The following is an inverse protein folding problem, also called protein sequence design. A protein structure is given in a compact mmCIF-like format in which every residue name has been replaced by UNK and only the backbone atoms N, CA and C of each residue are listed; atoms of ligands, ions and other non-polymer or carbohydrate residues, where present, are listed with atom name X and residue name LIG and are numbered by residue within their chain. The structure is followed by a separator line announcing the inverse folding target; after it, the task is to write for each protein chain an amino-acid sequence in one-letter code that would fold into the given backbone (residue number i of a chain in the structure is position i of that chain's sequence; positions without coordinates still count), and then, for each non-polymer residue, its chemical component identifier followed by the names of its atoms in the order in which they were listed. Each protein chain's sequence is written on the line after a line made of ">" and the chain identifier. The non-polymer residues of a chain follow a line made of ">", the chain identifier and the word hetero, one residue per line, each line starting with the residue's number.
data_IF_771981026786
#
_entry.id   IF_771981026786
#
_cell.length_a   1.000
_cell.length_b   1.000
_cell.length_c   1.000
_cell.angle_alpha   90.00
_cell.angle_beta   90.00
_cell.angle_gamma   90.00
#
_symmetry.space_group_name_H-M   'P 1'
#
loop_
_entity.id
_entity.type
_entity.pdbx_description
1 polymer ?
#
# COMPACT_ATOMS: atom_id res chain seq x y z
N UNK A 1 -27.52 -2.73 -17.81
CA UNK A 1 -26.30 -2.88 -17.06
C UNK A 1 -25.10 -2.15 -17.63
N UNK A 2 -24.88 -2.37 -18.94
CA UNK A 2 -23.93 -0.77 -19.32
C UNK A 2 -24.36 0.07 -19.48
N UNK A 3 -25.39 0.54 -18.98
CA UNK A 3 -25.43 2.33 -19.16
C UNK A 3 -25.89 2.65 -18.04
N UNK A 4 -26.39 1.75 -16.97
CA UNK A 4 -26.02 2.27 -15.63
C UNK A 4 -24.81 2.08 -14.88
N UNK A 5 -23.83 1.53 -15.18
CA UNK A 5 -22.23 1.62 -14.39
C UNK A 5 -21.74 3.07 -15.50
N UNK A 6 -22.27 3.39 -16.74
CA UNK A 6 -21.43 4.05 -17.54
C UNK A 6 -21.77 5.84 -16.89
N UNK A 7 -23.08 5.95 -15.97
CA UNK A 7 -23.85 7.28 -15.75
C UNK A 7 -23.28 7.13 -14.03
N UNK A 8 -22.69 5.98 -13.43
CA UNK A 8 -21.98 6.31 -11.94
C UNK A 8 -21.57 7.82 -11.87
N UNK A 9 -22.08 8.47 -11.11
CA UNK A 9 -21.32 9.80 -10.57
C UNK A 9 -19.98 9.14 -9.40
N UNK A 10 -19.00 10.56 -9.60
CA UNK A 10 -17.37 10.38 -9.08
C UNK A 10 -18.17 9.83 -7.79
N UNK A 11 -18.61 9.61 -7.29
CA UNK A 11 -19.07 9.68 -5.72
C UNK A 11 -19.63 8.18 -5.44
N UNK A 12 -20.13 7.70 -6.87
CA UNK A 12 -20.11 5.80 -6.83
C UNK A 12 -19.40 5.34 -7.16
N UNK A 13 -18.66 6.27 -8.10
CA UNK A 13 -17.20 4.86 -8.68
C UNK A 13 -16.21 4.91 -7.47
N UNK A 14 -15.93 5.84 -6.35
CA UNK A 14 -15.26 5.64 -5.44
C UNK A 14 -15.96 5.06 -4.06
N UNK A 15 -17.27 4.88 -4.14
CA UNK A 15 -17.53 4.08 -3.36
C UNK A 15 -17.33 2.64 -3.55
N UNK A 16 -18.01 2.27 -5.13
CA UNK A 16 -17.71 0.80 -6.01
C UNK A 16 -16.09 0.45 -5.77
N UNK A 17 -14.98 1.46 -6.23
CA UNK A 17 -13.49 0.68 -5.88
C UNK A 17 -13.85 0.77 -4.00
N UNK A 18 -13.64 1.46 -3.58
CA UNK A 18 -13.44 0.92 -1.94
C UNK A 18 -14.31 0.06 -1.54
N UNK A 19 -15.46 -0.21 -2.07
CA UNK A 19 -16.47 -1.53 -1.65
C UNK A 19 -15.74 -2.69 -2.39
N UNK A 20 -15.21 -2.88 -3.15
CA UNK A 20 -14.48 -4.14 -4.49
C UNK A 20 -12.68 -3.77 -3.00
N UNK A 21 -12.30 -3.43 -2.56
CA UNK A 21 -10.96 -3.10 -2.04
C UNK A 21 -11.11 -3.33 -0.44
N UNK A 22 -11.98 -3.15 -0.06
CA UNK A 22 -12.43 -2.85 2.05
C UNK A 22 -13.24 -4.65 1.54
N UNK A 23 -14.46 -4.71 0.48
CA UNK A 23 -15.12 -5.65 0.97
C UNK A 23 -14.54 -7.22 0.68
N UNK A 24 -13.76 -7.31 -0.52
CA UNK A 24 -12.70 -8.60 -0.50
C UNK A 24 -11.91 -8.74 0.65
N UNK A 25 -11.32 -7.62 1.03
CA UNK A 25 -10.11 -7.84 2.06
C UNK A 25 -11.29 -8.61 3.30
N UNK A 26 -12.56 -8.16 3.67
CA UNK A 26 -13.68 -8.93 4.78
C UNK A 26 -13.67 -9.55 4.22
N UNK A 27 -14.25 -10.19 3.43
CA UNK A 27 -14.35 -11.98 2.62
C UNK A 27 -12.77 -12.43 2.75
N UNK A 28 -12.03 -12.65 2.40
CA UNK A 28 -10.91 -12.82 2.39
C UNK A 28 -10.84 -13.30 4.05
N UNK A 29 -10.47 -12.02 5.03
CA UNK A 29 -10.34 -12.68 6.47
C UNK A 29 -11.08 -13.38 7.02
N UNK A 30 -12.24 -13.29 6.39
CA UNK A 30 -13.34 -14.40 6.96
C UNK A 30 -13.41 -16.13 6.61
N UNK A 31 -12.98 -15.94 5.45
CA UNK A 31 -13.07 -17.67 4.90
C UNK A 31 -11.05 -17.56 5.51
N UNK A 32 -10.55 -17.02 5.62
CA UNK A 32 -9.11 -17.33 6.02
C UNK A 32 -8.80 -18.33 7.65
N UNK A 33 -10.05 -17.33 8.48
CA UNK A 33 -10.00 -17.35 9.78
C UNK A 33 -11.00 -18.27 10.36
N UNK A 34 -12.05 -19.12 9.21
CA UNK A 34 -12.84 -20.40 9.25
C UNK A 34 -11.58 -21.20 8.77
N UNK A 35 -11.24 -21.30 7.83
CA UNK A 35 -9.68 -22.21 7.51
C UNK A 35 -8.80 -22.53 8.45
N UNK A 36 -8.40 -21.35 8.99
CA UNK A 36 -6.82 -21.25 10.66
C UNK A 36 -7.71 -20.97 11.44
N UNK A 37 -8.43 -21.32 12.54
CA UNK A 37 -9.14 -20.87 13.88
C UNK A 37 -7.87 -20.70 14.70
N UNK A 38 -6.55 -20.59 14.58
CA UNK A 38 -5.83 -20.24 15.25
C UNK A 38 -4.85 -19.25 14.93
N UNK A 39 -4.90 -18.85 14.01
CA UNK A 39 -4.03 -17.85 13.36
C UNK A 39 -4.83 -16.31 13.77
N UNK A 40 -5.81 -15.98 14.37
CA UNK A 40 -6.93 -14.89 14.32
C UNK A 40 -6.35 -14.03 15.77
N UNK A 41 -5.43 -14.22 16.37
CA UNK A 41 -5.32 -13.55 17.73
C UNK A 41 -4.25 -12.90 17.89
N UNK A 42 -2.79 -13.07 16.94
CA UNK A 42 -1.78 -12.33 16.95
C UNK A 42 -0.90 -11.76 15.89
N UNK A 43 -1.94 -11.43 14.48
CA UNK A 43 -0.90 -11.19 13.69
C UNK A 43 0.67 -11.52 12.74
N UNK A 44 0.22 -12.65 13.36
CA UNK A 44 1.85 -13.59 12.52
C UNK A 44 1.59 -13.04 11.36
N UNK A 45 2.73 -12.52 10.26
CA UNK A 45 3.00 -12.30 9.36
C UNK A 45 3.72 -14.01 9.05
N UNK A 46 2.78 -14.86 8.45
CA UNK A 46 3.13 -16.29 7.73
C UNK A 46 3.47 -16.32 6.60
N UNK A 47 4.29 -16.95 5.99
CA UNK A 47 4.68 -17.64 4.51
C UNK A 47 2.79 -17.43 4.01
N UNK A 48 2.11 -17.93 4.39
CA UNK A 48 0.68 -18.31 3.74
C UNK A 48 -0.13 -16.95 4.26
N UNK A 49 -0.05 -16.48 5.42
CA UNK A 49 -0.67 -14.79 5.29
C UNK A 49 0.03 -13.87 4.10
N UNK A 50 1.11 -14.40 4.26
CA UNK A 50 1.22 -13.15 3.15
C UNK A 50 1.42 -13.37 1.50
N UNK A 51 1.16 -14.56 1.55
CA UNK A 51 0.54 -15.51 0.22
C UNK A 51 -0.86 -15.22 -0.36
N UNK A 52 -2.14 -15.44 0.83
CA UNK A 52 -2.87 -14.94 1.18
C UNK A 52 -3.60 -13.10 0.79
N UNK A 53 -2.39 -12.20 1.63
CA UNK A 53 -2.13 -11.24 1.08
C UNK A 53 -2.22 -10.49 0.26
N UNK A 54 -0.98 -11.23 -0.47
CA UNK A 54 -0.51 -10.89 -2.23
C UNK A 54 -1.96 -10.92 -2.83
N UNK A 55 -2.42 -12.61 -3.04
CA UNK A 55 -3.36 -12.75 -4.01
C UNK A 55 -4.32 -11.77 -3.82
N UNK A 56 -4.65 -11.39 -2.79
CA UNK A 56 -5.76 -10.46 -2.26
C UNK A 56 -5.61 -9.19 -3.13
N UNK A 57 -4.28 -8.98 -2.71
CA UNK A 57 -3.84 -7.37 -3.40
C UNK A 57 -3.56 -7.46 -5.07
N UNK A 58 -3.56 -8.64 -5.87
CA UNK A 58 -3.57 -8.95 -7.04
C UNK A 58 -5.01 -9.04 -7.78
N UNK A 59 -6.17 -9.57 -6.74
CA UNK A 59 -7.45 -9.96 -7.14
C UNK A 59 -7.93 -8.46 -7.26
N UNK A 60 -7.90 -7.77 -6.04
CA UNK A 60 -8.31 -5.95 -6.07
C UNK A 60 -8.06 -5.09 -7.35
N UNK A 61 -6.38 -5.17 -7.58
CA UNK A 61 -5.90 -4.32 -8.69
C UNK A 61 -6.94 -5.02 -9.92
N UNK A 62 -6.63 -6.56 -10.35
CA UNK A 62 -7.32 -7.20 -11.60
C UNK A 62 -9.09 -6.27 -11.60
N UNK A 63 -9.69 -6.81 -10.27
CA UNK A 63 -11.26 -5.78 -10.65
C UNK A 63 -11.27 -4.60 -10.84
N UNK A 64 -10.49 -3.80 -10.26
CA UNK A 64 -10.36 -2.51 -9.88
C UNK A 64 -9.75 -1.79 -11.26
N UNK A 65 -8.96 -2.18 -11.68
CA UNK A 65 -8.11 -1.64 -13.21
C UNK A 65 -9.44 -2.63 -14.22
N UNK A 66 -10.11 -3.60 -14.20
CA UNK A 66 -10.90 -4.49 -15.21
C UNK A 66 -12.39 -2.93 -15.21
N UNK A 67 -12.48 -2.68 -14.26
CA UNK A 67 -13.56 -1.75 -14.07
C UNK A 67 -13.34 -0.21 -14.26
N UNK A 68 -11.94 -0.02 -14.17
CA UNK A 68 -12.14 1.48 -14.59
C UNK A 68 -11.49 1.67 -16.21
N UNK A 69 -10.91 0.40 -16.36
CA UNK A 69 -10.50 0.37 -17.68
C UNK A 69 -11.95 0.22 -18.47
N UNK A 70 -12.81 -0.84 -18.58
CA UNK A 70 -13.67 -0.34 -19.19
C UNK A 70 -14.55 1.16 -18.88
N UNK A 71 -14.48 1.52 -17.75
CA UNK A 71 -15.54 2.24 -18.10
C UNK A 71 -14.83 3.95 -18.04
N UNK A 72 -13.95 3.91 -17.73
CA UNK A 72 -12.48 5.48 -18.15
C UNK A 72 -11.58 5.23 -19.12
N UNK A 73 -11.52 4.19 -19.17
CA UNK A 73 -10.31 4.06 -20.31
C UNK A 73 -9.58 3.80 -19.67
N UNK A 74 -9.00 4.15 -18.08
CA UNK A 74 -7.96 4.27 -17.22
C UNK A 74 -7.38 2.86 -17.14
N UNK A 75 -5.79 2.96 -17.42
CA UNK A 75 -4.44 1.85 -17.31
C UNK A 75 -3.41 2.12 -16.85
N UNK A 76 -2.87 1.74 -16.13
CA UNK A 76 -1.72 1.87 -15.01
C UNK A 76 -0.70 3.28 -15.56
N UNK A 77 -0.94 2.65 -17.51
CA UNK A 77 0.04 4.54 -17.81
C UNK A 77 -1.10 5.97 -17.39
N UNK A 78 -2.38 5.98 -17.04
CA UNK A 78 -3.36 6.60 -16.78
C UNK A 78 -2.66 7.49 -14.88
N UNK A 79 -1.88 6.49 -14.52
CA UNK A 79 -1.56 7.13 -12.92
C UNK A 79 0.53 7.04 -12.89
N UNK A 80 0.44 7.24 -14.10
CA UNK A 80 2.17 7.43 -14.45
C UNK A 80 3.27 6.28 -14.02
N UNK A 81 2.34 5.34 -14.62
CA UNK A 81 3.13 3.95 -14.28
C UNK A 81 4.21 3.74 -15.45
N UNK A 82 5.44 4.37 -15.43
CA UNK A 82 6.13 3.93 -16.28
C UNK A 82 7.42 3.95 -15.95
N UNK A 83 8.11 2.89 -16.11
CA UNK A 83 9.62 2.46 -15.44
C UNK A 83 10.57 2.72 -16.56
N UNK A 84 12.02 3.21 -15.91
CA UNK A 84 12.54 3.98 -16.29
C UNK A 84 13.73 3.78 -15.38
N UNK A 85 15.15 4.01 -15.95
CA UNK A 85 16.52 3.80 -14.67
C UNK A 85 16.84 5.20 -14.42
N UNK A 86 15.95 6.53 -14.96
CA UNK A 86 16.10 7.61 -14.29
C UNK A 86 15.00 7.48 -12.74
N UNK A 87 13.92 6.84 -13.15
CA UNK A 87 13.24 6.96 -12.52
C UNK A 87 13.22 5.96 -11.00
N UNK A 88 14.02 4.84 -11.49
CA UNK A 88 14.36 4.00 -10.35
C UNK A 88 15.60 4.54 -9.61
N UNK A 89 16.30 5.18 -10.09
CA UNK A 89 17.34 6.13 -9.34
C UNK A 89 16.63 6.91 -8.62
N UNK A 90 15.75 7.62 -8.65
CA UNK A 90 15.03 8.23 -7.76
C UNK A 90 14.29 7.76 -6.99
N UNK A 91 13.61 6.74 -7.14
CA UNK A 91 13.39 5.50 -5.77
C UNK A 91 14.42 5.10 -4.97
N UNK A 92 15.22 4.93 -5.42
CA UNK A 92 16.20 4.79 -4.30
C UNK A 92 16.76 5.77 -3.67
N UNK A 93 16.67 7.05 -3.92
CA UNK A 93 16.99 8.28 -3.43
C UNK A 93 16.10 8.73 -2.48
N UNK A 94 14.71 8.27 -2.72
CA UNK A 94 13.52 8.44 -1.50
C UNK A 94 13.48 7.48 -0.87
N UNK A 95 14.18 6.18 -1.24
CA UNK A 95 13.68 5.34 -0.19
C UNK A 95 14.90 5.89 1.31
N UNK A 96 16.19 6.40 0.72
CA UNK A 96 16.88 7.27 1.89
C UNK A 96 16.32 7.88 3.19
N UNK A 97 15.45 9.37 2.70
CA UNK A 97 14.75 9.76 4.16
C UNK A 97 13.71 9.18 4.46
N UNK A 98 13.11 8.35 3.56
CA UNK A 98 11.67 7.59 4.09
C UNK A 98 12.22 6.36 5.44
N UNK A 99 13.59 5.85 4.84
CA UNK A 99 14.08 5.01 5.90
C UNK A 99 14.46 5.76 7.29
N UNK A 100 15.40 7.02 6.61
CA UNK A 100 15.27 7.93 7.97
C UNK A 100 13.88 8.02 9.06
N UNK A 101 12.90 8.25 8.94
CA UNK A 101 11.89 8.26 9.44
C UNK A 101 11.42 7.23 10.34
N UNK A 102 11.87 5.99 9.73
CA UNK A 102 11.90 4.82 10.46
C UNK A 102 12.64 4.31 11.69
N UNK A 103 13.91 5.18 11.10
CA UNK A 103 14.90 4.83 12.17
C UNK A 103 15.04 5.80 13.31
N UNK A 104 14.48 7.30 12.83
CA UNK A 104 14.26 8.03 14.13
C UNK A 104 13.12 8.00 15.24
N UNK A 105 11.99 7.09 14.19
CA UNK A 105 11.15 6.35 15.48
C UNK A 105 11.62 5.35 16.04
N UNK A 106 12.36 4.05 15.97
CA UNK A 106 13.16 3.30 16.87
C UNK A 106 14.02 3.81 17.97
N UNK A 107 14.66 5.41 17.87
CA UNK A 107 15.35 6.12 18.53
C UNK A 107 14.57 6.69 19.45
N UNK A 108 13.40 7.25 19.16
CA UNK A 108 12.43 8.68 20.05
C UNK A 108 11.50 7.42 20.83
N UNK A 109 11.41 5.86 20.19
CA UNK A 109 10.10 5.28 20.55
C UNK A 109 10.73 4.28 20.92
N UNK A 110 10.71 3.80 22.34
CA UNK A 110 11.41 2.12 22.42
C UNK A 110 10.36 1.08 21.89
N UNK A 111 11.60 0.23 21.54
CA UNK A 111 10.94 -1.12 20.46
C UNK A 111 9.70 -1.77 20.92
N UNK A 112 8.39 -0.85 20.56
CA UNK A 112 7.56 -1.91 21.44
C UNK A 112 6.96 -3.19 20.85
N UNK A 113 6.28 -3.80 20.98
CA UNK A 113 6.09 -5.27 20.39
C UNK A 113 6.16 -5.56 19.00
N UNK A 114 5.69 -4.41 18.38
CA UNK A 114 5.60 -4.82 16.58
C UNK A 114 7.10 -5.86 15.96
N UNK A 115 8.08 -5.64 16.70
CA UNK A 115 9.41 -6.51 16.33
C UNK A 115 9.48 -7.60 16.58
N UNK A 116 8.37 -8.47 17.66
CA UNK A 116 8.13 -9.82 18.06
C UNK A 116 6.99 -10.62 17.29
N UNK A 117 6.42 -9.88 16.46
CA UNK A 117 5.45 -10.65 15.63
C UNK A 117 6.03 -10.98 13.94
N UNK A 118 6.92 -10.59 13.86
CA UNK A 118 7.86 -11.33 13.02
C UNK A 118 8.19 -13.13 12.84
N UNK A 119 6.78 -13.39 12.50
CA UNK A 119 7.58 -15.11 11.61
C UNK A 119 7.97 -15.14 11.15
N UNK A 120 8.76 -15.90 10.75
CA UNK A 120 10.29 -16.44 10.24
C UNK A 120 9.28 -16.73 8.64
N UNK A 121 9.37 -15.48 7.84
CA UNK A 121 9.11 -15.05 6.28
C UNK A 121 10.48 -15.90 5.32
N UNK A 122 9.59 -17.03 4.42
CA UNK A 122 10.63 -17.33 3.68
C UNK A 122 11.27 -16.25 2.78
N UNK A 123 12.49 -15.62 2.61
CA UNK A 123 12.81 -14.68 1.63
C UNK A 123 12.56 -14.52 0.33
N UNK A 124 12.15 -15.54 -0.50
CA UNK A 124 11.70 -15.63 -1.43
C UNK A 124 10.12 -15.11 -1.96
N UNK A 125 9.14 -14.99 -0.46
CA UNK A 125 7.80 -14.97 -0.49
C UNK A 125 7.95 -13.66 0.00
N UNK A 126 8.82 -13.27 0.87
CA UNK A 126 8.93 -11.91 1.53
C UNK A 126 9.04 -11.14 0.50
N UNK A 127 10.81 -11.03 -0.84
CA UNK A 127 10.22 -10.07 -1.78
C UNK A 127 9.43 -10.16 -2.42
N UNK A 128 8.77 -11.22 -3.24
CA UNK A 128 7.35 -11.12 -4.38
C UNK A 128 6.18 -10.45 -3.33
N UNK A 129 5.99 -10.69 -2.35
CA UNK A 129 4.92 -10.34 -1.53
C UNK A 129 5.03 -8.47 -1.37
N UNK A 130 6.75 -8.25 -0.90
CA UNK A 130 6.60 -5.99 -0.97
C UNK A 130 6.95 -5.84 -2.10
N UNK A 131 6.75 -6.48 -3.50
CA UNK A 131 7.03 -5.62 -4.54
C UNK A 131 5.70 -6.07 -5.37
N UNK A 132 4.75 -6.91 -4.80
CA UNK A 132 3.33 -7.02 -4.97
C UNK A 132 2.41 -5.50 -4.09
N UNK A 133 2.61 -5.90 -2.80
CA UNK A 133 2.40 -4.87 -1.72
C UNK A 133 3.21 -3.62 -2.03
N UNK A 134 3.80 -3.04 -2.68
CA UNK A 134 4.52 -1.64 -2.94
C UNK A 134 3.49 -1.32 -4.24
N UNK A 135 3.39 -1.83 -5.08
CA UNK A 135 2.94 -1.94 -6.50
C UNK A 135 1.48 -1.17 -5.73
N UNK A 136 0.93 -2.24 -5.61
CA UNK A 136 -0.80 -2.09 -4.96
C UNK A 136 -0.83 -0.83 -4.41
N UNK A 137 -0.65 -0.71 -3.09
CA UNK A 137 -0.46 0.49 -2.21
C UNK A 137 -0.43 1.92 -2.74
N UNK A 138 0.62 2.05 -3.65
CA UNK A 138 1.29 3.05 -4.38
C UNK A 138 0.44 3.34 -5.72
N UNK A 139 -0.05 2.43 -6.23
CA UNK A 139 -1.34 2.62 -7.15
C UNK A 139 -2.75 3.03 -6.27
N UNK A 140 -3.03 2.48 -5.33
CA UNK A 140 -4.21 2.68 -4.67
C UNK A 140 -4.23 3.43 -3.98
N UNK A 141 -3.59 3.67 -3.22
CA UNK A 141 -3.86 4.83 -1.89
C UNK A 141 -2.74 6.14 -2.58
N UNK A 142 -2.50 5.92 -3.36
CA UNK A 142 -1.99 7.26 -4.20
C UNK A 142 -2.32 7.38 -5.33
N UNK A 143 -1.71 6.53 -6.50
CA UNK A 143 -2.29 7.24 -7.13
C UNK A 143 -3.82 7.32 -7.80
N UNK A 144 -4.66 6.52 -7.67
CA UNK A 144 -6.08 6.46 -7.63
C UNK A 144 -6.96 7.31 -6.18
N UNK A 145 -6.19 7.81 -5.43
CA UNK A 145 -6.81 8.50 -3.95
C UNK A 145 -6.37 10.27 -4.94
N UNK A 146 -5.15 10.46 -5.05
CA UNK A 146 -5.23 11.34 -5.19
C UNK A 146 -5.84 11.95 -6.74
N UNK A 147 -5.74 10.85 -7.74
CA UNK A 147 -6.55 11.48 -9.23
C UNK A 147 -8.11 11.61 -8.84
N UNK A 148 -8.73 10.76 -8.18
CA UNK A 148 -10.47 11.45 -7.70
C UNK A 148 -10.54 11.80 -6.55
N UNK A 149 -9.36 12.85 -6.04
CA UNK A 149 -9.61 13.57 -5.20
C UNK A 149 -8.69 14.97 -5.48
N UNK A 150 -8.31 15.15 -6.69
CA UNK A 150 -7.20 16.12 -7.31
C UNK A 150 -8.29 17.43 -7.36
N UNK A 151 -9.67 17.05 -7.71
CA UNK A 151 -10.37 18.20 -8.34
C UNK A 151 -10.30 19.52 -6.66
N UNK A 152 -10.14 18.76 -5.70
CA UNK A 152 -10.55 19.74 -4.37
C UNK A 152 -8.52 20.35 -4.26
N UNK A 153 -8.14 20.58 -5.04
CA UNK A 153 -6.81 20.81 -4.52
C UNK A 153 -5.83 19.80 -3.98
N UNK A 154 -4.26 20.38 -4.38
CA UNK A 154 -3.16 19.83 -3.75
C UNK A 154 -3.49 18.97 -2.38
N UNK A 155 -3.22 19.85 -1.70
CA UNK A 155 -3.14 19.55 -0.10
C UNK A 155 -4.65 18.58 0.11
N UNK A 156 -5.57 19.00 -0.15
CA UNK A 156 -6.65 18.06 -0.48
C UNK A 156 -6.46 16.58 -0.44
N UNK A 157 -6.45 16.02 -1.91
CA UNK A 157 -5.93 15.46 -2.38
C UNK A 157 -4.63 14.75 -1.57
N UNK A 158 -3.19 15.17 -1.19
CA UNK A 158 -2.70 14.46 -0.54
C UNK A 158 -2.87 14.45 0.66
N UNK A 159 -3.54 14.96 1.75
CA UNK A 159 -3.87 14.60 2.97
C UNK A 159 -4.82 13.46 2.93
N UNK A 160 -6.00 13.73 1.60
CA UNK A 160 -6.89 12.34 1.86
C UNK A 160 -5.80 10.91 1.93
N UNK A 161 -5.12 11.42 0.92
CA UNK A 161 -4.62 9.90 0.06
C UNK A 161 -3.40 9.28 1.34
N UNK A 162 -3.04 10.24 2.53
CA UNK A 162 -1.97 10.09 3.83
C UNK A 162 -2.91 9.54 5.11
N UNK A 163 -4.10 10.27 4.80
CA UNK A 163 -5.04 9.79 6.30
C UNK A 163 -5.39 8.28 6.04
N UNK A 164 -5.48 7.96 4.33
CA UNK A 164 -6.19 6.39 4.23
C UNK A 164 -5.44 5.45 4.37
N UNK A 165 -4.23 5.78 3.98
CA UNK A 165 -3.00 5.13 4.25
C UNK A 165 -2.19 5.05 5.86
N UNK A 166 -2.50 6.24 6.90
CA UNK A 166 -2.09 6.28 8.01
C UNK A 166 -3.50 5.10 8.90
N UNK A 167 -4.68 5.51 8.32
CA UNK A 167 -5.68 4.50 9.19
C UNK A 167 -5.51 2.72 8.49
N UNK A 168 -4.67 2.60 7.43
CA UNK A 168 -4.80 1.45 7.19
C UNK A 168 -3.39 0.60 7.91
N UNK A 169 -2.54 1.59 8.30
CA UNK A 169 -1.46 1.02 9.20
C UNK A 169 -1.62 1.24 10.38
N UNK A 170 -2.89 0.86 11.09
CA UNK A 170 -3.49 1.27 12.88
C UNK A 170 -2.49 0.62 13.57
N UNK A 171 -2.25 -0.94 12.80
CA UNK A 171 -2.04 -1.93 13.40
C UNK A 171 -0.31 -1.75 13.89
N UNK A 172 0.75 -0.40 13.59
CA UNK A 172 1.74 -0.17 13.95
C UNK A 172 1.74 0.43 15.04
N UNK A 173 0.71 0.65 15.55
CA UNK A 173 0.63 1.52 16.69
C UNK A 173 0.30 3.26 16.49
N UNK A 174 0.75 4.46 17.30
CA UNK A 174 0.24 5.65 16.90
C UNK A 174 1.79 6.03 16.29
N UNK A 175 2.43 5.85 16.72
CA UNK A 175 4.19 5.96 16.70
C UNK A 175 4.06 5.68 15.20
N UNK A 176 3.85 4.41 14.81
CA UNK A 176 3.76 3.87 13.55
C UNK A 176 2.91 4.53 12.65
N UNK A 177 1.98 4.65 12.86
CA UNK A 177 1.21 5.38 12.26
C UNK A 177 1.15 7.20 11.87
N UNK A 178 1.86 7.44 12.70
CA UNK A 178 2.33 9.09 12.35
C UNK A 178 3.75 9.43 11.80
N UNK A 179 4.67 8.23 11.70
CA UNK A 179 5.59 7.90 10.48
C UNK A 179 5.07 7.49 9.28
N UNK A 180 3.81 6.77 9.23
CA UNK A 180 3.30 6.14 7.82
C UNK A 180 2.80 7.56 7.00
N UNK A 181 1.85 8.33 7.93
CA UNK A 181 1.40 9.34 7.48
C UNK A 181 2.72 10.34 7.22
N UNK A 182 3.51 10.71 7.62
CA UNK A 182 4.44 11.66 7.13
C UNK A 182 5.02 11.20 5.83
N UNK A 183 4.99 9.75 5.91
CA UNK A 183 5.58 9.13 4.14
C UNK A 183 4.79 9.38 3.50
N UNK A 184 3.06 9.43 3.53
CA UNK A 184 2.17 9.26 2.94
C UNK A 184 2.14 10.58 2.23
N UNK A 185 2.21 11.70 3.26
CA UNK A 185 2.41 13.53 2.92
C UNK A 185 3.53 13.61 1.83
N UNK A 186 5.03 12.75 1.99
CA UNK A 186 5.93 13.17 0.89
C UNK A 186 5.45 12.25 -0.59
N UNK A 187 4.79 11.07 0.07
CA UNK A 187 4.41 10.41 -1.70
C UNK A 187 4.10 10.99 -2.02
N UNK A 188 3.04 11.55 -1.74
CA UNK A 188 1.31 12.36 -1.92
C UNK A 188 2.22 13.69 -2.76
N UNK A 189 3.22 14.05 -2.27
CA UNK A 189 3.60 15.42 -2.78
C UNK A 189 4.58 15.44 -4.00
N UNK A 190 5.17 14.41 -3.92
CA UNK A 190 6.26 13.55 -4.85
C UNK A 190 5.28 13.51 -6.13
N UNK A 191 4.46 12.50 -5.70
CA UNK A 191 3.19 12.29 -6.99
C UNK A 191 2.55 13.19 -7.36
N UNK A 192 2.67 14.17 -6.51
CA UNK A 192 1.21 15.57 -7.48
C UNK A 192 2.30 16.31 -8.33
N UNK A 193 4.09 16.60 -8.09
CA UNK A 193 4.87 17.10 -8.70
C UNK A 193 5.22 16.36 -9.90
N UNK A 194 5.31 15.04 -10.00
CA UNK A 194 6.37 14.03 -11.10
C UNK A 194 5.33 13.38 -11.91
N UNK A 195 3.87 13.17 -11.35
CA UNK A 195 2.69 12.22 -11.82
C UNK A 195 3.37 11.17 -12.66
N UNK A 196 4.26 10.56 -11.34
CA UNK A 196 4.87 9.01 -11.71
C UNK A 196 4.84 8.16 -9.91
N UNK A 197 4.51 7.10 -10.39
CA UNK A 197 3.98 6.24 -9.08
C UNK A 197 5.61 5.41 -9.26
N UNK A 198 6.11 5.24 -10.28
CA UNK A 198 7.31 4.40 -9.94
C UNK A 198 8.41 4.68 -9.16
N UNK A 199 8.80 5.67 -9.37
CA UNK A 199 9.88 6.27 -8.17
C UNK A 199 9.18 5.93 -6.25
N UNK A 200 8.29 6.06 -6.23
CA UNK A 200 7.35 5.77 -4.93
C UNK A 200 7.30 4.24 -4.62
N UNK A 201 6.99 3.57 -5.21
CA UNK A 201 7.02 2.02 -5.84
C UNK A 201 8.10 1.26 -5.21
N UNK A 202 9.54 1.89 -6.29
CA UNK A 202 10.87 1.67 -6.10
C UNK A 202 11.09 1.68 -4.29
N UNK A 203 10.83 3.05 -3.67
CA UNK A 203 11.23 3.40 -2.53
C UNK A 203 10.56 2.50 -1.81
N UNK A 204 8.67 2.25 -1.68
CA UNK A 204 8.44 1.60 -1.04
C UNK A 204 8.99 0.15 -0.78
N UNK A 205 9.02 -0.64 -1.59
CA UNK A 205 9.58 -1.86 -1.84
C UNK A 205 10.51 -2.13 -1.57
N UNK A 206 11.72 -0.94 -1.48
CA UNK A 206 13.44 -1.20 -0.80
C UNK A 206 13.09 -0.95 0.95
N UNK A 207 11.83 -0.33 1.16
CA UNK A 207 11.56 -0.15 2.66
C UNK A 207 11.08 -1.33 3.65
N UNK A 208 10.41 -2.15 2.65
CA UNK A 208 9.87 -3.47 3.25
C UNK A 208 10.79 -4.00 3.15
N UNK A 209 11.76 -4.77 1.92
CA UNK A 209 12.63 -5.76 1.69
C UNK A 209 13.85 -5.36 3.10
N UNK A 210 14.20 -3.99 3.01
CA UNK A 210 15.32 -3.56 3.84
C UNK A 210 14.82 -3.92 5.71
N UNK A 211 13.35 -3.46 5.53
CA UNK A 211 12.33 -3.90 6.88
C UNK A 211 12.81 -5.61 7.81
N UNK A 212 12.46 -6.38 6.38
CA UNK A 212 12.02 -7.67 6.58
C UNK A 212 13.75 -8.02 7.04
N UNK A 213 14.62 -7.62 6.09
CA UNK A 213 16.08 -8.35 6.12
C UNK A 213 16.86 -8.36 7.62
N UNK A 214 16.51 -6.91 8.59
CA UNK A 214 17.06 -7.03 9.25
C UNK A 214 16.12 -7.28 10.78
N UNK A 215 14.95 -7.68 10.29
CA UNK A 215 14.12 -8.78 11.66
C UNK A 215 14.57 -10.19 11.46
N UNK A 216 15.13 -10.86 10.36
CA UNK A 216 15.83 -11.98 10.26
C UNK A 216 17.33 -11.94 10.84
N UNK A 217 18.02 -10.51 10.92
CA UNK A 217 19.09 -10.89 11.46
C UNK A 217 19.19 -10.81 13.03
N UNK A 218 17.72 -10.63 13.58
CA UNK A 218 17.93 -10.55 15.02
C UNK A 218 17.10 -11.52 15.52
N UNK A 219 16.75 -12.58 14.83
CA UNK A 219 16.35 -13.43 15.08
C UNK A 219 17.09 -14.79 15.25
N UNK A 220 18.46 -14.26 15.21
CA UNK A 220 19.77 -15.26 15.18
C UNK A 220 20.42 -15.10 16.35
#
# INVERSE_FOLDING_TARGET
>A
MRSFIRNLTTRGEVFLVFAIWFGLGIIMRNIGGHLMPGARLHGEFSNLGMMGLSLYELLVLALVFLYLGRIRGWSFASFGFQISWKLTGLGVLLFVPTKLIFVLRRIIVSPTTAGLLAGQIALPIDIISSIITGIFEELMEVGYIIKVTERYGMWTAVFISALIRMVLHAYQGAAGMACVFVIGVTFGLVYWKLRQLWPLMVAHILIDIVGSLRLAHHAV
#
